data_IF_957675406254
#
_entry.id   IF_957675406254
#
_cell.length_a   1.000
_cell.length_b   1.000
_cell.length_c   1.000
_cell.angle_alpha   90.00
_cell.angle_beta   90.00
_cell.angle_gamma   90.00
#
_symmetry.space_group_name_H-M   'P 1'
#
loop_
_entity.id
_entity.type
_entity.pdbx_description
1 polymer ?
#
# COMPACT_ATOMS: atom_id res chain seq x y z
N UNK A 1 18.34 -11.74 -4.58
CA UNK A 1 18.38 -12.98 -5.84
C UNK A 1 17.44 -12.71 -6.74
N UNK A 2 16.18 -12.92 -6.51
CA UNK A 2 15.30 -12.45 -7.66
C UNK A 2 15.32 -11.22 -8.75
N UNK A 3 15.91 -10.14 -8.11
CA UNK A 3 16.52 -8.83 -8.72
C UNK A 3 17.74 -9.18 -9.37
N UNK A 4 18.59 -9.54 -8.86
CA UNK A 4 20.24 -10.00 -9.57
C UNK A 4 19.90 -10.90 -10.82
N UNK A 5 19.35 -11.59 -10.64
CA UNK A 5 18.60 -12.97 -11.57
C UNK A 5 18.08 -11.95 -12.90
N UNK A 6 17.36 -11.25 -12.61
CA UNK A 6 16.39 -10.87 -13.73
C UNK A 6 17.22 -9.40 -14.18
N UNK A 7 18.46 -9.36 -13.85
CA UNK A 7 19.05 -8.05 -14.26
C UNK A 7 20.01 -9.01 -15.27
N UNK A 8 20.82 -10.00 -14.74
CA UNK A 8 21.50 -11.01 -15.84
C UNK A 8 20.71 -11.31 -16.63
N UNK A 9 19.62 -12.35 -16.51
CA UNK A 9 18.77 -12.55 -17.43
C UNK A 9 18.26 -11.85 -18.67
N UNK A 10 18.16 -10.20 -18.53
CA UNK A 10 17.51 -9.50 -19.32
C UNK A 10 18.73 -9.77 -20.46
N UNK A 11 20.07 -10.07 -20.04
CA UNK A 11 21.30 -9.99 -21.11
C UNK A 11 21.78 -10.97 -21.88
N UNK A 12 20.97 -12.27 -21.18
CA UNK A 12 21.25 -13.73 -21.68
C UNK A 12 20.49 -13.78 -23.17
N UNK A 13 20.74 -14.71 -23.74
CA UNK A 13 20.37 -14.71 -25.34
C UNK A 13 18.80 -15.60 -25.18
N UNK A 14 17.92 -15.66 -25.69
CA UNK A 14 16.61 -16.35 -25.85
C UNK A 14 16.81 -18.10 -26.36
N UNK A 15 16.25 -19.00 -25.70
CA UNK A 15 15.83 -20.10 -26.42
C UNK A 15 14.97 -20.29 -27.37
N UNK A 16 14.68 -21.53 -28.32
CA UNK A 16 13.99 -21.47 -29.06
C UNK A 16 12.45 -20.81 -28.98
N UNK A 17 11.80 -21.11 -27.65
CA UNK A 17 10.92 -20.41 -27.02
C UNK A 17 11.10 -19.04 -26.72
N UNK A 18 11.40 -18.17 -26.50
CA UNK A 18 11.86 -17.04 -25.76
C UNK A 18 11.99 -16.87 -24.61
N UNK A 19 12.72 -18.24 -23.82
CA UNK A 19 12.65 -18.03 -22.66
C UNK A 19 14.56 -17.81 -22.16
N UNK A 20 14.58 -17.20 -21.08
CA UNK A 20 15.93 -16.70 -20.49
C UNK A 20 16.56 -16.88 -19.58
N UNK A 21 17.12 -18.12 -19.52
CA UNK A 21 17.84 -18.66 -18.50
C UNK A 21 19.00 -18.12 -17.53
N UNK A 22 19.04 -17.30 -16.30
CA UNK A 22 20.26 -17.02 -15.98
C UNK A 22 20.23 -17.83 -14.61
N UNK A 23 22.12 -18.23 -13.95
CA UNK A 23 22.14 -18.87 -13.09
C UNK A 23 23.13 -17.80 -12.16
N UNK A 24 22.85 -17.68 -11.17
CA UNK A 24 24.16 -16.76 -10.03
C UNK A 24 24.63 -18.15 -9.42
N UNK A 25 25.54 -17.65 -8.98
CA UNK A 25 26.53 -18.08 -7.41
C UNK A 25 26.54 -16.61 -7.27
N UNK A 26 27.43 -16.68 -6.01
CA UNK A 26 28.13 -15.65 -5.33
C UNK A 26 29.53 -15.19 -6.13
N UNK A 27 29.92 -15.82 -6.34
CA UNK A 27 31.30 -15.80 -7.38
C UNK A 27 30.85 -15.11 -8.62
N UNK A 28 29.77 -15.64 -9.38
CA UNK A 28 29.93 -15.26 -10.68
C UNK A 28 28.69 -13.40 -10.34
N UNK A 29 28.17 -13.45 -9.13
CA UNK A 29 27.27 -12.15 -8.86
C UNK A 29 28.40 -11.25 -8.94
N UNK A 30 29.56 -11.55 -8.07
CA UNK A 30 30.79 -10.12 -8.45
C UNK A 30 31.57 -9.99 -9.70
N UNK A 31 31.47 -11.30 -10.12
CA UNK A 31 31.72 -11.02 -11.63
C UNK A 31 30.98 -10.52 -12.39
N UNK A 32 29.44 -10.66 -12.37
CA UNK A 32 28.80 -10.00 -13.26
C UNK A 32 28.19 -8.54 -12.79
N UNK A 33 27.98 -8.39 -11.76
CA UNK A 33 26.94 -7.19 -11.16
C UNK A 33 27.74 -6.32 -9.96
N UNK A 34 28.97 -6.18 -9.69
CA UNK A 34 29.74 -5.56 -8.82
C UNK A 34 30.07 -4.52 -9.37
N UNK A 35 30.13 -4.28 -10.89
CA UNK A 35 30.32 -3.17 -11.95
C UNK A 35 28.75 -2.52 -12.59
N UNK A 36 27.79 -3.23 -12.05
CA UNK A 36 26.26 -2.65 -12.26
C UNK A 36 26.09 -1.28 -12.05
N UNK A 37 25.44 -0.64 -13.23
CA UNK A 37 24.71 0.67 -12.55
C UNK A 37 23.67 0.56 -13.23
N UNK A 38 22.60 1.33 -12.79
CA UNK A 38 22.39 1.79 -11.66
C UNK A 38 22.18 1.31 -10.34
N UNK A 39 22.47 1.75 -8.94
CA UNK A 39 22.41 1.20 -7.74
C UNK A 39 20.75 0.82 -7.63
N UNK A 40 20.24 1.21 -7.73
CA UNK A 40 18.73 1.47 -8.22
C UNK A 40 18.02 0.24 -8.93
N UNK A 41 18.65 -0.63 -9.52
CA UNK A 41 18.19 -2.04 -9.84
C UNK A 41 18.39 -2.92 -9.01
N UNK A 42 19.13 -2.68 -7.84
CA UNK A 42 18.89 -3.66 -6.90
C UNK A 42 17.71 -3.77 -5.98
N UNK A 43 17.52 -4.58 -5.40
CA UNK A 43 16.68 -4.30 -3.81
C UNK A 43 16.97 -4.06 -3.10
N UNK A 44 16.05 -3.37 -2.22
CA UNK A 44 16.33 -2.48 -1.30
C UNK A 44 16.61 -1.13 -1.63
N UNK A 45 17.68 -0.83 -2.43
CA UNK A 45 18.51 0.19 -3.24
C UNK A 45 17.43 1.27 -3.66
N UNK A 46 16.67 2.08 -3.28
CA UNK A 46 15.67 3.20 -3.87
C UNK A 46 16.50 4.15 -3.82
N UNK A 47 16.18 5.71 -4.51
CA UNK A 47 16.82 6.46 -4.78
C UNK A 47 17.40 7.42 -3.98
N UNK A 48 16.81 7.09 -2.52
CA UNK A 48 17.27 7.57 -1.52
C UNK A 48 18.58 7.31 -0.73
N UNK A 49 18.55 5.63 -0.94
CA UNK A 49 19.97 4.71 -0.81
C UNK A 49 21.05 5.50 -1.70
N UNK A 50 20.93 5.45 -2.56
CA UNK A 50 21.50 5.55 -4.06
C UNK A 50 22.06 6.97 -3.89
N UNK A 51 21.43 8.23 -3.39
CA UNK A 51 21.77 10.15 -3.44
C UNK A 51 22.97 9.39 -2.18
N UNK A 52 22.60 9.10 -0.69
CA UNK A 52 23.60 8.65 -0.15
C UNK A 52 24.65 8.43 0.07
N UNK A 53 24.83 6.78 -1.09
CA UNK A 53 26.39 6.28 -1.63
C UNK A 53 26.69 7.05 -2.73
N UNK A 54 25.73 7.84 -3.54
CA UNK A 54 26.79 8.66 -4.45
C UNK A 54 27.45 9.90 -3.92
N UNK A 55 26.96 10.33 -2.77
CA UNK A 55 27.45 11.65 -1.76
C UNK A 55 28.94 11.03 -1.06
N UNK A 56 28.72 9.84 -0.60
CA UNK A 56 30.33 9.07 -0.18
C UNK A 56 31.38 8.25 -0.94
N UNK A 57 30.73 8.31 -2.52
CA UNK A 57 31.76 8.06 -3.56
C UNK A 57 31.42 6.69 -4.00
N UNK A 58 30.07 6.23 -3.57
CA UNK A 58 29.56 4.42 -3.62
C UNK A 58 29.19 4.51 -5.20
N UNK A 59 28.98 3.81 -5.74
CA UNK A 59 28.58 3.97 -7.03
C UNK A 59 28.03 2.61 -7.59
N UNK A 60 28.77 1.25 -6.56
CA UNK A 60 28.39 0.27 -7.08
C UNK A 60 28.09 -0.62 -6.20
N UNK A 61 27.78 -1.65 -6.30
CA UNK A 61 27.70 -2.86 -5.36
C UNK A 61 29.22 -3.32 -5.07
N UNK A 62 30.12 -3.40 -5.81
CA UNK A 62 31.62 -3.71 -5.86
C UNK A 62 32.15 -2.33 -4.72
N UNK A 63 31.74 -1.46 -5.11
CA UNK A 63 32.21 -0.38 -3.95
C UNK A 63 31.83 -0.60 -2.88
N UNK A 64 30.63 -0.57 -2.52
CA UNK A 64 30.38 -1.05 -0.99
C UNK A 64 30.74 -2.08 -0.32
N UNK A 65 30.69 -3.95 -1.67
CA UNK A 65 31.70 -4.51 -1.21
C UNK A 65 32.85 -4.19 -0.69
N UNK A 66 33.55 -3.46 -1.15
CA UNK A 66 34.96 -3.13 -1.03
C UNK A 66 35.02 -2.11 0.54
N UNK A 67 34.30 -1.28 0.75
CA UNK A 67 34.09 -0.18 1.84
C UNK A 67 33.96 -1.23 2.93
N UNK A 68 32.75 -2.23 2.64
CA UNK A 68 32.93 -3.03 4.25
C UNK A 68 34.32 -3.73 4.40
N UNK A 69 35.30 -3.68 4.03
CA UNK A 69 36.79 -4.50 4.01
C UNK A 69 37.49 -3.48 4.65
N UNK A 70 37.27 -2.33 4.50
CA UNK A 70 38.37 -1.10 4.82
C UNK A 70 38.56 -1.31 6.41
N UNK A 71 39.81 -0.84 6.88
CA UNK A 71 40.14 -1.23 8.15
C UNK A 71 39.40 0.31 8.91
N UNK A 72 39.74 0.02 10.14
CA UNK A 72 38.79 0.99 11.22
C UNK A 72 39.37 2.77 10.90
N UNK A 73 40.52 2.60 10.70
CA UNK A 73 41.25 3.87 10.29
C UNK A 73 40.64 4.44 9.02
N UNK A 74 40.76 3.68 8.01
CA UNK A 74 40.20 4.48 6.36
C UNK A 74 38.97 5.14 6.31
N UNK A 75 38.53 6.08 5.81
CA UNK A 75 37.79 6.38 5.21
C UNK A 75 36.45 5.68 4.92
N UNK A 76 37.17 4.75 3.96
CA UNK A 76 35.76 3.53 3.31
C UNK A 76 36.20 2.23 4.49
N UNK A 77 35.00 2.39 5.05
CA UNK A 77 35.18 1.39 5.90
C UNK A 77 33.51 0.77 6.47
N UNK A 78 33.59 -0.44 7.32
CA UNK A 78 32.29 -0.57 7.21
C UNK A 78 31.53 0.37 8.36
N UNK A 79 32.23 1.20 8.90
CA UNK A 79 31.17 2.29 10.03
C UNK A 79 30.71 3.26 9.47
N UNK A 80 31.18 3.49 8.06
CA UNK A 80 30.89 4.34 7.23
C UNK A 80 28.95 3.73 7.09
N UNK A 81 29.58 2.59 6.78
CA UNK A 81 28.18 1.95 6.34
C UNK A 81 27.02 2.15 7.35
N UNK A 82 27.60 1.81 8.71
CA UNK A 82 26.53 1.80 9.18
C UNK A 82 26.45 3.16 9.42
N UNK A 83 26.61 4.13 9.42
CA UNK A 83 26.37 5.70 10.14
C UNK A 83 25.56 6.23 9.06
N UNK A 84 25.52 5.70 7.47
CA UNK A 84 24.78 6.44 6.40
C UNK A 84 23.22 5.20 6.77
N UNK A 85 23.39 4.33 6.89
CA UNK A 85 22.35 3.27 6.71
C UNK A 85 21.92 2.40 8.35
N UNK A 86 22.45 2.60 9.26
CA UNK A 86 22.05 2.04 11.09
C UNK A 86 22.14 0.51 10.46
N UNK A 87 21.06 -0.24 11.12
CA UNK A 87 21.19 -1.54 11.15
C UNK A 87 20.79 -2.07 9.55
N UNK A 88 20.48 -1.29 9.11
CA UNK A 88 20.23 -2.08 7.35
C UNK A 88 21.52 -1.90 6.60
N UNK A 89 22.63 -1.02 7.59
CA UNK A 89 24.18 -1.34 6.30
C UNK A 89 24.45 -3.14 6.43
N UNK A 90 24.10 -3.73 7.60
CA UNK A 90 24.20 -5.28 7.63
C UNK A 90 23.82 -6.18 5.91
N UNK A 91 22.78 -5.86 6.03
CA UNK A 91 21.72 -6.53 4.97
C UNK A 91 22.58 -5.83 3.37
N UNK A 92 22.82 -4.48 3.23
CA UNK A 92 23.13 -3.97 2.47
C UNK A 92 24.56 -4.61 1.89
N UNK A 93 25.41 -4.75 2.85
CA UNK A 93 26.81 -5.39 2.63
C UNK A 93 26.89 -6.95 2.07
N UNK A 94 25.48 -7.52 2.69
CA UNK A 94 25.51 -9.06 2.25
C UNK A 94 25.37 -9.26 1.13
N UNK A 95 24.04 -8.27 0.90
CA UNK A 95 23.73 -8.23 -0.89
C UNK A 95 25.08 -7.59 -2.02
N UNK A 96 25.90 -6.70 -1.41
CA UNK A 96 26.72 -6.67 -2.17
C UNK A 96 27.71 -7.72 -2.04
N UNK A 97 28.02 -8.35 -1.33
CA UNK A 97 28.42 -9.55 -1.17
C UNK A 97 28.28 -10.54 -2.17
N UNK A 98 27.25 -10.75 -2.56
CA UNK A 98 25.98 -11.53 -3.12
C UNK A 98 25.31 -12.86 -2.31
N UNK A 99 25.58 -12.58 -1.06
CA UNK A 99 24.92 -13.68 0.13
C UNK A 99 23.34 -13.19 0.13
N UNK A 100 22.61 -13.58 0.48
CA UNK A 100 21.25 -13.56 0.48
C UNK A 100 20.51 -14.11 2.02
N UNK A 101 20.54 -13.57 3.11
CA UNK A 101 20.71 -14.38 4.57
C UNK A 101 18.86 -15.33 4.61
N UNK A 102 18.16 -14.14 4.02
CA UNK A 102 16.93 -14.40 4.16
C UNK A 102 16.29 -15.74 3.02
N UNK A 103 16.01 -17.01 4.13
CA UNK A 103 15.65 -17.72 3.08
C UNK A 103 13.99 -17.74 2.59
N UNK A 104 13.31 -18.72 1.75
CA UNK A 104 11.98 -18.77 1.24
C UNK A 104 11.21 -19.60 2.71
N UNK A 105 12.14 -20.60 3.91
CA UNK A 105 11.68 -21.00 4.51
C UNK A 105 11.26 -19.87 5.82
N UNK A 106 11.78 -19.38 5.92
CA UNK A 106 12.08 -18.42 6.90
C UNK A 106 11.15 -16.89 5.93
N UNK A 107 11.05 -16.64 5.32
CA UNK A 107 9.90 -15.96 4.63
C UNK A 107 8.22 -16.40 4.49
N UNK A 108 8.19 -17.82 4.43
CA UNK A 108 6.73 -18.33 4.94
C UNK A 108 6.32 -18.53 6.15
N UNK A 109 7.43 -18.02 7.42
CA UNK A 109 7.49 -18.52 8.67
C UNK A 109 6.95 -16.76 9.47
N UNK A 110 7.27 -16.02 8.39
CA UNK A 110 8.05 -14.62 8.84
C UNK A 110 5.93 -14.19 9.36
N UNK A 111 5.87 -13.63 10.18
CA UNK A 111 4.61 -13.05 10.47
C UNK A 111 4.68 -11.19 10.49
N UNK A 112 4.01 -10.44 10.50
CA UNK A 112 4.01 -9.00 10.58
C UNK A 112 4.02 -9.08 11.91
N UNK A 113 4.27 -8.02 12.50
CA UNK A 113 3.71 -7.33 13.89
C UNK A 113 2.68 -6.47 13.55
N UNK A 114 2.51 -5.72 12.35
CA UNK A 114 1.43 -4.88 11.80
C UNK A 114 0.98 -5.43 10.84
N UNK A 115 -0.19 -5.58 10.54
CA UNK A 115 -0.55 -5.69 9.30
C UNK A 115 -1.26 -4.70 8.59
N UNK A 116 -1.71 -4.62 7.28
CA UNK A 116 -2.45 -3.76 6.63
C UNK A 116 -3.37 -4.67 5.24
N UNK A 117 -4.28 -4.01 5.22
CA UNK A 117 -4.89 -4.59 3.80
C UNK A 117 -5.32 -3.26 3.20
N UNK A 118 -5.09 -3.44 1.85
CA UNK A 118 -5.97 -1.80 0.97
C UNK A 118 -5.15 -2.30 -0.62
N UNK A 119 -6.04 -1.53 -1.15
CA UNK A 119 -5.99 -1.55 -2.50
C UNK A 119 -5.37 -0.40 -3.41
N UNK A 120 -5.23 -0.37 -4.67
CA UNK A 120 -4.90 1.07 -5.23
C UNK A 120 -5.87 1.12 -6.63
N UNK A 121 -6.15 1.90 -7.28
CA UNK A 121 -6.79 2.48 -8.45
C UNK A 121 -6.25 3.52 -9.45
N UNK A 122 -5.60 3.52 -9.93
CA UNK A 122 -5.11 4.48 -11.67
C UNK A 122 -6.67 4.63 -12.46
N UNK A 123 -7.08 5.83 -12.40
CA UNK A 123 -8.82 6.38 -13.16
C UNK A 123 -8.10 5.89 -14.70
N UNK A 124 -8.74 5.45 -15.36
CA UNK A 124 -8.90 5.49 -17.18
C UNK A 124 -8.85 7.12 -17.51
N UNK A 125 -9.66 7.89 -16.82
CA UNK A 125 -9.83 9.08 -17.22
C UNK A 125 -9.45 10.25 -16.05
N UNK A 126 -9.23 11.49 -16.04
CA UNK A 126 -9.04 12.78 -14.93
C UNK A 126 -10.60 11.95 -14.66
N UNK A 127 -10.82 12.01 -13.16
CA UNK A 127 -12.13 12.43 -12.29
C UNK A 127 -12.47 13.65 -11.70
N UNK A 128 -13.51 14.14 -11.62
CA UNK A 128 -14.07 15.19 -10.43
C UNK A 128 -14.25 14.36 -8.98
N UNK A 129 -13.74 15.48 -8.16
CA UNK A 129 -13.74 14.90 -6.99
C UNK A 129 -15.45 13.95 -6.43
N UNK A 130 -16.10 14.25 -7.25
CA UNK A 130 -17.50 13.67 -6.77
C UNK A 130 -17.55 11.83 -7.48
N UNK A 131 -17.15 11.82 -8.42
CA UNK A 131 -17.09 10.50 -8.95
C UNK A 131 -16.10 9.96 -8.40
N UNK A 132 -14.91 10.83 -8.06
CA UNK A 132 -13.57 10.01 -7.63
C UNK A 132 -14.28 9.89 -5.86
N UNK A 133 -14.84 10.07 -5.33
CA UNK A 133 -15.63 9.66 -3.68
C UNK A 133 -16.69 9.11 -4.45
N UNK A 134 -17.40 8.61 -4.95
CA UNK A 134 -17.86 7.32 -5.56
C UNK A 134 -16.92 5.80 -5.72
N UNK A 135 -15.68 6.26 -6.39
CA UNK A 135 -14.83 5.14 -6.24
C UNK A 135 -14.23 4.46 -5.32
N UNK A 136 -13.61 5.24 -4.44
CA UNK A 136 -13.54 5.11 -2.96
C UNK A 136 -14.52 4.99 -2.46
N UNK A 137 -15.47 4.96 -2.24
CA UNK A 137 -16.58 4.01 -1.22
C UNK A 137 -16.81 3.08 -1.74
N UNK A 138 -16.85 2.76 -3.45
CA UNK A 138 -16.45 1.42 -3.42
C UNK A 138 -15.32 0.50 -3.03
N UNK A 139 -14.30 0.80 -3.15
CA UNK A 139 -13.20 0.66 -2.83
C UNK A 139 -13.24 0.54 -0.89
N UNK A 140 -13.94 1.06 -0.27
CA UNK A 140 -14.18 1.07 1.07
C UNK A 140 -15.04 -0.27 1.20
N UNK A 141 -16.51 -0.24 0.55
CA UNK A 141 -17.25 -1.61 0.70
C UNK A 141 -16.17 -3.10 0.44
N UNK A 142 -15.71 -2.94 -0.90
CA UNK A 142 -14.81 -4.36 -1.06
C UNK A 142 -14.14 -4.62 -0.07
N UNK A 143 -13.11 -3.64 0.55
CA UNK A 143 -12.20 -3.52 1.55
C UNK A 143 -12.76 -4.60 2.75
N UNK A 144 -13.83 -4.00 3.43
CA UNK A 144 -15.00 -4.38 4.31
C UNK A 144 -15.23 -5.64 4.51
N UNK A 145 -16.04 -5.95 2.99
CA UNK A 145 -16.20 -7.81 2.73
C UNK A 145 -14.07 -7.96 2.91
N UNK A 146 -13.65 -7.82 1.80
CA UNK A 146 -12.42 -8.49 2.16
C UNK A 146 -12.01 -8.94 3.51
N UNK A 147 -12.28 -8.30 4.86
CA UNK A 147 -11.99 -8.18 5.75
C UNK A 147 -12.66 -9.12 6.65
N UNK A 148 -14.24 -9.18 6.02
CA UNK A 148 -14.92 -9.92 6.95
C UNK A 148 -14.42 -12.03 6.11
N UNK A 149 -14.00 -11.44 5.05
CA UNK A 149 -13.75 -12.96 4.09
C UNK A 149 -13.09 -13.41 4.52
N UNK A 150 -11.46 -12.52 5.29
CA UNK A 150 -10.24 -13.12 6.13
C UNK A 150 -10.69 -13.37 7.59
N UNK A 151 -11.52 -13.04 7.82
CA UNK A 151 -12.21 -13.17 8.90
C UNK A 151 -11.06 -11.87 10.18
N UNK A 152 -10.92 -10.73 9.51
CA UNK A 152 -10.17 -9.88 10.30
C UNK A 152 -10.65 -8.85 10.55
N UNK A 153 -10.19 -7.58 11.45
CA UNK A 153 -10.85 -6.19 11.80
C UNK A 153 -9.60 -5.26 11.49
N UNK A 154 -9.92 -3.83 11.25
CA UNK A 154 -8.88 -3.11 11.29
C UNK A 154 -9.53 -1.94 12.08
N UNK A 155 -9.08 -1.09 13.03
CA UNK A 155 -9.02 0.31 13.65
C UNK A 155 -8.65 1.59 13.02
N UNK A 156 -8.30 2.03 11.97
CA UNK A 156 -7.88 2.43 10.93
C UNK A 156 -8.19 2.74 9.47
N UNK A 157 -8.26 3.81 9.00
CA UNK A 157 -8.21 3.91 7.31
C UNK A 157 -7.11 5.04 6.96
N UNK A 158 -6.25 4.92 5.99
CA UNK A 158 -5.75 5.32 5.42
C UNK A 158 -5.92 5.61 4.44
N UNK A 159 -6.35 7.16 3.57
CA UNK A 159 -6.40 7.36 2.27
C UNK A 159 -5.42 8.26 1.46
N UNK A 160 -5.18 7.89 0.49
CA UNK A 160 -4.34 8.94 -0.35
C UNK A 160 -4.88 9.09 -1.83
N UNK A 161 -5.01 10.46 -2.06
CA UNK A 161 -5.59 10.82 -3.79
C UNK A 161 -4.69 11.43 -4.51
N UNK A 162 -4.05 10.79 -5.63
CA UNK A 162 -3.55 11.85 -6.59
C UNK A 162 -4.29 11.91 -7.35
N UNK A 163 -3.65 13.88 -7.97
CA UNK A 163 -4.62 14.49 -8.89
C UNK A 163 -3.66 14.35 -10.14
N UNK A 164 -4.89 14.82 -11.06
CA UNK A 164 -4.33 14.65 -12.26
C UNK A 164 -3.26 15.89 -12.67
N UNK A 165 -2.24 15.85 -14.00
CA UNK A 165 -1.31 16.34 -14.70
C UNK A 165 -2.07 17.59 -14.88
N UNK A 166 -3.39 17.18 -15.74
CA UNK A 166 -4.34 18.23 -15.89
C UNK A 166 -4.95 19.53 -15.42
N UNK A 167 -4.98 19.36 -14.35
CA UNK A 167 -4.75 20.52 -13.00
C UNK A 167 -4.05 21.38 -13.63
N UNK A 168 -2.21 21.36 -14.13
CA UNK A 168 -1.57 21.79 -14.34
C UNK A 168 -1.26 22.30 -15.49
N UNK A 169 -1.78 21.98 -16.26
CA UNK A 169 -1.41 22.07 -18.47
C UNK A 169 -2.79 22.33 -18.59
N UNK A 170 -3.94 22.38 -17.89
CA UNK A 170 -4.88 23.25 -18.51
C UNK A 170 -4.84 24.96 -18.08
N UNK A 171 -5.16 25.89 -18.74
CA UNK A 171 -5.14 26.95 -18.64
C UNK A 171 -5.74 27.83 -17.70
N UNK A 172 -7.48 27.31 -17.72
CA UNK A 172 -7.47 27.67 -16.58
C UNK A 172 -7.77 26.90 -15.43
N UNK A 173 -7.44 25.74 -15.48
CA UNK A 173 -6.98 25.15 -13.68
C UNK A 173 -5.62 25.79 -13.68
N UNK A 174 -5.06 25.52 -13.99
CA UNK A 174 -3.40 26.13 -13.46
C UNK A 174 -3.54 27.54 -12.37
N UNK A 175 -4.23 28.08 -13.38
CA UNK A 175 -4.21 29.68 -13.07
C UNK A 175 -5.17 29.55 -11.70
N UNK A 176 -6.01 29.15 -11.21
CA UNK A 176 -6.59 29.07 -10.23
C UNK A 176 -5.88 28.13 -8.84
N UNK A 177 -5.39 26.94 -9.60
CA UNK A 177 -4.32 26.51 -8.35
C UNK A 177 -3.40 27.14 -7.64
N UNK A 178 -3.59 26.98 -6.82
CA UNK A 178 -2.22 27.73 -6.11
C UNK A 178 -1.63 27.21 -4.54
N UNK A 179 -1.96 25.86 -4.76
CA UNK A 179 -1.32 24.90 -3.68
C UNK A 179 -0.01 24.32 -3.76
N UNK A 180 0.71 23.09 -3.50
CA UNK A 180 1.88 22.72 -3.38
C UNK A 180 1.47 21.62 -4.87
N UNK A 181 3.15 22.13 -5.33
CA UNK A 181 3.47 21.04 -6.58
C UNK A 181 4.41 20.52 -6.54
N UNK A 182 4.85 18.81 -6.88
CA UNK A 182 5.09 17.89 -6.54
C UNK A 182 5.62 17.22 -7.90
N UNK A 183 7.13 16.87 -8.02
CA UNK A 183 7.69 15.97 -9.21
C UNK A 183 6.91 14.91 -9.14
N UNK A 184 6.67 13.81 -9.91
CA UNK A 184 5.93 12.60 -10.02
C UNK A 184 7.44 11.57 -10.14
N UNK A 185 7.47 10.56 -9.58
CA UNK A 185 8.71 9.58 -10.52
C UNK A 185 9.03 9.74 -11.82
N UNK A 186 7.72 9.78 -12.32
CA UNK A 186 8.47 9.87 -14.02
C UNK A 186 8.44 11.98 -14.52
N UNK A 187 9.08 12.43 -13.59
CA UNK A 187 9.63 13.78 -13.66
C UNK A 187 8.31 14.85 -14.38
N UNK A 188 7.03 14.45 -14.07
CA UNK A 188 5.85 15.30 -14.34
C UNK A 188 5.18 16.17 -13.03
N UNK A 189 5.17 17.28 -13.26
CA UNK A 189 4.82 18.62 -12.15
C UNK A 189 3.44 18.09 -12.29
N UNK A 190 3.20 17.69 -11.02
CA UNK A 190 1.65 17.59 -10.52
C UNK A 190 1.02 18.40 -9.06
N UNK A 191 -0.13 18.35 -8.42
CA UNK A 191 -0.47 18.66 -7.60
C UNK A 191 -0.13 18.02 -6.76
N UNK A 192 0.35 18.42 -5.09
CA UNK A 192 0.58 17.47 -3.95
C UNK A 192 -0.81 16.69 -4.11
N UNK A 193 -0.08 15.05 -3.70
CA UNK A 193 -1.09 14.36 -3.32
C UNK A 193 -2.06 14.58 -2.22
N UNK A 194 -3.19 14.47 -2.25
CA UNK A 194 -3.68 14.67 -0.45
C UNK A 194 -3.66 13.18 0.22
N UNK A 195 -3.74 13.27 1.69
CA UNK A 195 -3.12 12.45 1.98
C UNK A 195 -3.57 12.21 3.78
N UNK A 196 -4.60 11.43 4.10
CA UNK A 196 -4.45 11.01 5.95
C UNK A 196 -5.53 9.67 6.26
N UNK A 197 -5.52 10.07 7.72
CA UNK A 197 -5.91 8.81 8.19
C UNK A 197 -7.03 9.16 8.99
N UNK A 198 -8.13 7.86 9.28
CA UNK A 198 -9.29 8.26 9.87
C UNK A 198 -9.24 7.14 11.03
N UNK A 199 -9.26 7.03 12.37
CA UNK A 199 -9.63 6.32 13.01
C UNK A 199 -11.20 5.30 13.17
N UNK A 200 -11.45 4.24 13.17
CA UNK A 200 -12.54 3.96 13.24
C UNK A 200 -13.27 3.59 14.37
N UNK A 201 -12.87 4.24 15.56
CA UNK A 201 -13.33 4.33 16.72
C UNK A 201 -13.14 3.16 17.84
N UNK A 202 -12.62 2.15 16.73
CA UNK A 202 -12.40 0.20 17.75
C UNK A 202 -12.46 -0.61 16.39
N UNK A 203 -11.79 -1.72 16.62
CA UNK A 203 -11.56 -2.65 15.68
C UNK A 203 -12.66 -3.16 15.14
N UNK A 204 -13.46 -3.11 13.80
CA UNK A 204 -14.39 -3.49 13.05
C UNK A 204 -13.94 -3.81 11.20
N UNK A 205 -14.89 -4.58 10.67
CA UNK A 205 -15.05 -4.88 9.57
C UNK A 205 -16.44 -4.04 9.15
N UNK A 206 -17.17 -3.40 9.89
CA UNK A 206 -17.96 -3.21 9.37
C UNK A 206 -18.15 -2.17 8.59
N UNK A 207 -19.04 -2.50 7.22
CA UNK A 207 -19.25 -1.55 6.20
C UNK A 207 -19.54 -0.81 5.99
N UNK A 208 -20.71 -0.03 6.82
CA UNK A 208 -21.02 1.40 7.92
C UNK A 208 -20.43 2.21 8.27
N UNK A 209 -19.54 1.41 8.94
CA UNK A 209 -18.61 2.19 9.72
C UNK A 209 -17.18 2.83 9.54
N UNK A 210 -17.12 1.60 8.26
CA UNK A 210 -16.05 2.20 6.92
C UNK A 210 -16.32 3.42 6.22
N UNK A 211 -17.51 2.64 5.54
CA UNK A 211 -18.14 3.86 4.71
C UNK A 211 -18.40 5.07 5.15
N UNK A 212 -18.66 5.31 6.60
CA UNK A 212 -18.68 6.90 7.16
C UNK A 212 -17.10 7.28 7.24
N UNK A 213 -16.29 6.58 8.06
CA UNK A 213 -15.21 7.00 7.98
C UNK A 213 -14.06 7.73 6.49
N UNK A 214 -14.63 6.60 5.78
CA UNK A 214 -13.74 7.07 4.42
C UNK A 214 -14.32 8.34 3.57
N UNK A 215 -15.84 8.40 3.82
CA UNK A 215 -16.49 9.78 3.72
C UNK A 215 -15.99 11.14 4.48
N UNK A 216 -15.74 10.94 5.59
CA UNK A 216 -15.54 12.18 6.36
C UNK A 216 -13.91 12.18 6.35
N UNK A 217 -13.25 11.45 6.09
CA UNK A 217 -11.63 11.35 5.59
C UNK A 217 -11.52 12.20 4.03
N UNK A 218 -12.41 11.67 3.25
CA UNK A 218 -12.34 12.25 1.61
C UNK A 218 -12.56 13.49 1.64
N UNK A 219 -13.96 13.59 2.81
CA UNK A 219 -14.52 15.71 2.33
C UNK A 219 -13.22 16.50 3.03
N UNK A 220 -12.45 15.69 4.19
CA UNK A 220 -11.56 16.28 5.36
C UNK A 220 -10.60 16.66 4.37
N UNK A 221 -10.16 16.20 3.32
CA UNK A 221 -8.41 15.70 3.03
C UNK A 221 -8.63 16.40 1.39
N UNK A 222 -9.32 16.29 0.57
CA UNK A 222 -9.68 16.06 -0.77
C UNK A 222 -9.80 17.71 -1.63
N UNK A 223 -9.04 18.40 -2.22
CA UNK A 223 -9.98 19.25 -2.99
C UNK A 223 -10.54 19.02 -3.99
N UNK A 224 -11.88 19.48 -3.79
CA UNK A 224 -13.00 19.34 -4.19
C UNK A 224 -12.76 20.04 -5.60
N UNK A 225 -12.06 21.00 -6.10
CA UNK A 225 -11.54 21.48 -7.54
C UNK A 225 -10.54 21.05 -8.54
N UNK A 226 -9.78 19.91 -7.81
CA UNK A 226 -8.86 19.23 -8.51
C UNK A 226 -9.73 17.85 -9.10
N UNK A 227 -8.88 17.54 -10.61
CA UNK A 227 -9.07 16.66 -10.59
C UNK A 227 -8.39 15.20 -10.36
N UNK A 228 -9.08 14.11 -10.03
CA UNK A 228 -8.47 13.24 -9.35
C UNK A 228 -8.05 11.79 -10.75
N UNK A 229 -6.36 10.67 -10.43
CA UNK A 229 -6.58 10.04 -11.36
C UNK A 229 -5.72 8.89 -10.32
N UNK A 230 -5.11 9.04 -9.20
CA UNK A 230 -5.11 7.62 -8.50
C UNK A 230 -5.80 8.10 -7.04
N UNK A 231 -6.28 7.00 -6.49
CA UNK A 231 -7.02 6.30 -5.96
C UNK A 231 -5.92 4.93 -4.65
N UNK A 232 -5.77 5.31 -3.54
CA UNK A 232 -5.35 4.25 -2.56
C UNK A 232 -5.64 4.24 -0.73
N UNK A 233 -6.23 3.30 -0.99
CA UNK A 233 -7.54 3.04 0.46
C UNK A 233 -6.56 1.64 1.40
N UNK A 234 -6.21 2.14 2.26
CA UNK A 234 -5.11 1.08 2.90
C UNK A 234 -6.02 1.17 4.39
N UNK A 235 -6.68 -0.50 4.80
CA UNK A 235 -6.79 -0.50 6.39
C UNK A 235 -5.79 -0.62 6.94
N UNK A 236 -5.58 0.02 8.24
CA UNK A 236 -4.27 -0.33 8.88
C UNK A 236 -4.17 -1.43 10.23
N UNK A 237 -3.65 -1.88 11.44
CA UNK A 237 -3.87 -2.76 12.07
C UNK A 237 -4.21 -3.61 11.91
N UNK A 238 -4.39 -4.05 11.18
CA UNK A 238 -5.25 -5.55 10.17
C UNK A 238 -4.80 -6.92 11.26
N UNK A 239 -6.02 -7.69 12.39
CA UNK A 239 -5.71 -8.55 12.78
C UNK A 239 -6.95 -9.28 13.47
N UNK A 240 -6.56 -10.03 13.40
CA UNK A 240 -7.64 -11.23 14.23
C UNK A 240 -8.71 -10.72 15.11
N UNK A 241 -10.13 -10.67 15.14
CA UNK A 241 -10.83 -10.05 16.77
C UNK A 241 -10.71 -10.87 17.39
N UNK A 242 -9.48 -11.72 17.81
CA UNK A 242 -9.48 -12.78 18.89
C UNK A 242 -7.92 -11.72 19.12
N UNK A 243 -7.32 -11.11 18.77
CA UNK A 243 -5.84 -10.58 19.03
C UNK A 243 -5.89 -8.87 19.35
N UNK A 244 -7.41 -8.57 18.74
CA UNK A 244 -7.84 -7.03 19.01
C UNK A 244 -7.75 -6.73 20.75
N UNK A 245 -7.50 -5.92 21.10
CA UNK A 245 -7.33 -5.34 22.11
C UNK A 245 -8.57 -5.12 22.58
N UNK A 246 -9.16 -5.61 23.62
CA UNK A 246 -10.64 -5.22 24.07
C UNK A 246 -10.89 -3.61 24.35
N UNK A 247 -11.65 -3.01 23.52
CA UNK A 247 -11.80 -1.61 24.54
C UNK A 247 -12.06 -2.14 26.19
N UNK A 248 -11.39 -2.19 26.67
CA UNK A 248 -11.41 -2.31 28.15
C UNK A 248 -12.60 -1.16 28.15
N UNK A 249 -13.44 -1.54 28.88
CA UNK A 249 -14.24 -0.52 29.86
C UNK A 249 -13.77 0.06 30.16
N UNK A 250 -13.82 1.62 30.11
CA UNK A 250 -13.25 2.43 30.52
C UNK A 250 -14.05 2.83 31.65
N UNK A 251 -13.08 2.96 33.01
CA UNK A 251 -13.97 2.20 34.60
C UNK A 251 -14.76 3.79 34.28
N UNK A 252 -16.11 3.63 33.82
CA UNK A 252 -17.17 4.90 33.45
C UNK A 252 -16.81 5.07 35.00
N UNK A 253 -16.99 6.09 35.55
CA UNK A 253 -17.38 7.62 36.43
C UNK A 253 -18.92 7.64 36.50
N UNK A 254 -19.57 6.78 37.35
CA UNK A 254 -20.72 6.79 36.93
C UNK A 254 -21.20 8.56 37.11
N UNK A 255 -22.30 9.21 35.97
CA UNK A 255 -22.32 10.76 36.14
C UNK A 255 -24.41 10.68 36.75
N UNK A 256 -24.27 11.61 37.52
CA UNK A 256 -26.37 11.16 38.25
C UNK A 256 -26.90 11.96 37.02
N UNK A 257 -26.46 12.56 36.03
CA UNK A 257 -27.36 12.85 34.41
C UNK A 257 -27.20 12.37 33.33
N UNK A 258 -26.87 11.04 33.34
CA UNK A 258 -26.77 9.94 32.41
C UNK A 258 -27.80 8.88 32.36
N UNK A 259 -28.27 8.94 31.54
CA UNK A 259 -29.78 7.50 31.59
C UNK A 259 -28.89 6.40 30.83
N UNK A 260 -28.32 5.60 31.78
CA UNK A 260 -27.11 4.46 31.75
C UNK A 260 -28.63 3.26 31.12
N UNK A 261 -29.74 3.49 31.36
CA UNK A 261 -31.08 2.45 30.49
C UNK A 261 -30.76 2.73 29.28
N UNK A 262 -31.37 3.63 28.45
CA UNK A 262 -30.87 4.61 27.50
C UNK A 262 -29.88 3.92 26.57
N UNK A 263 -28.51 4.22 27.39
CA UNK A 263 -27.25 3.43 26.84
C UNK A 263 -26.96 2.49 26.42
N UNK A 264 -27.23 1.59 27.80
CA UNK A 264 -27.39 0.14 27.51
C UNK A 264 -28.35 -0.36 26.11
N UNK A 265 -29.25 0.38 25.95
CA UNK A 265 -30.28 -0.10 25.16
C UNK A 265 -29.69 -0.06 23.77
N UNK A 266 -28.93 1.10 23.31
CA UNK A 266 -28.40 2.12 22.69
C UNK A 266 -27.07 0.66 22.34
N UNK A 267 -26.54 0.58 23.09
CA UNK A 267 -25.59 -0.44 22.83
C UNK A 267 -25.64 -1.84 22.48
N UNK A 268 -26.87 -2.35 22.94
CA UNK A 268 -27.46 -3.93 22.55
C UNK A 268 -28.31 -3.56 21.18
N UNK A 269 -28.59 -2.65 20.75
CA UNK A 269 -29.55 -2.09 19.49
C UNK A 269 -27.69 -2.14 18.79
N UNK A 270 -27.12 -1.38 18.53
CA UNK A 270 -25.94 -1.79 17.83
C UNK A 270 -25.37 -2.74 17.54
N UNK A 271 -25.26 -3.23 18.84
CA UNK A 271 -24.40 -4.45 18.65
C UNK A 271 -25.49 -6.07 17.56
N UNK A 272 -26.31 -5.89 17.92
CA UNK A 272 -27.81 -6.33 17.06
C UNK A 272 -27.93 -6.17 15.82
N UNK A 273 -27.39 -4.93 15.47
CA UNK A 273 -27.30 -4.62 14.10
C UNK A 273 -25.90 -4.76 13.13
N UNK A 274 -24.59 -4.68 14.17
CA UNK A 274 -23.58 -5.09 13.62
C UNK A 274 -23.49 -6.58 13.00
N UNK A 275 -24.24 -7.12 14.17
CA UNK A 275 -24.34 -9.05 13.84
C UNK A 275 -24.94 -9.00 12.53
N UNK A 276 -26.35 -8.50 12.66
CA UNK A 276 -26.95 -8.79 11.21
C UNK A 276 -26.42 -7.93 10.02
N UNK A 277 -25.65 -7.44 9.79
CA UNK A 277 -24.64 -6.59 9.12
C UNK A 277 -23.46 -7.98 8.45
N UNK A 278 -23.06 -8.44 9.62
CA UNK A 278 -22.11 -9.43 9.63
C UNK A 278 -23.10 -10.91 8.82
N UNK A 279 -23.88 -11.12 8.94
CA UNK A 279 -24.70 -12.04 8.21
C UNK A 279 -24.55 -11.76 6.96
N UNK A 280 -24.94 -10.50 6.63
CA UNK A 280 -25.61 -9.85 5.31
C UNK A 280 -23.62 -9.72 4.16
N UNK A 281 -23.44 -9.63 5.31
CA UNK A 281 -21.83 -9.57 4.43
C UNK A 281 -21.31 -10.67 3.91
N UNK A 282 -21.81 -11.87 5.02
CA UNK A 282 -21.35 -13.47 5.02
C UNK A 282 -22.19 -13.85 3.74
N UNK A 283 -23.57 -13.66 3.80
CA UNK A 283 -24.35 -13.79 2.59
C UNK A 283 -24.03 -13.56 1.30
N UNK A 284 -23.50 -12.02 1.32
CA UNK A 284 -23.17 -11.44 0.08
C UNK A 284 -21.86 -12.51 -0.84
N UNK A 285 -20.86 -12.59 0.35
CA UNK A 285 -19.56 -13.14 0.28
C UNK A 285 -19.87 -14.80 -0.29
N UNK A 286 -20.96 -15.25 -0.18
CA UNK A 286 -21.47 -16.72 -0.46
C UNK A 286 -21.63 -16.61 -1.89
N UNK A 287 -22.80 -15.94 -2.02
CA UNK A 287 -23.21 -15.37 -3.38
C UNK A 287 -22.01 -14.95 -4.66
N UNK A 288 -21.39 -14.14 -4.05
CA UNK A 288 -19.81 -14.25 -4.55
C UNK A 288 -18.97 -14.99 -5.18
N UNK A 289 -18.86 -15.72 -4.47
CA UNK A 289 -17.93 -16.95 -4.19
C UNK A 289 -18.48 -18.20 -6.04
N UNK A 290 -19.98 -18.18 -5.11
CA UNK A 290 -20.61 -19.20 -5.78
C UNK A 290 -20.71 -18.79 -7.60
N UNK A 291 -21.29 -17.61 -7.75
CA UNK A 291 -21.69 -16.96 -8.84
C UNK A 291 -21.02 -15.88 -9.57
N UNK A 292 -19.89 -15.65 -8.72
CA UNK A 292 -18.83 -14.40 -9.43
C UNK A 292 -19.33 -12.69 -8.51
N UNK A 293 -18.45 -11.82 -8.79
CA UNK A 293 -18.52 -10.97 -7.92
C UNK A 293 -18.96 -9.57 -8.31
N UNK A 294 -19.86 -9.71 -9.64
CA UNK A 294 -20.91 -8.76 -10.55
C UNK A 294 -22.35 -9.88 -10.14
N UNK A 295 -22.47 -11.44 -9.87
CA UNK A 295 -23.33 -11.68 -9.41
C UNK A 295 -25.15 -10.63 -8.23
N UNK A 296 -23.95 -10.20 -7.56
CA UNK A 296 -24.55 -9.18 -6.34
C UNK A 296 -23.86 -7.86 -6.73
N UNK A 297 -24.66 -6.63 -6.86
CA UNK A 297 -24.05 -5.21 -6.76
C UNK A 297 -24.86 -4.30 -5.79
N UNK A 298 -24.28 -3.61 -5.52
CA UNK A 298 -24.80 -2.76 -4.59
C UNK A 298 -25.28 -1.37 -5.75
N UNK A 299 -26.30 -0.45 -5.41
CA UNK A 299 -26.62 0.66 -6.19
C UNK A 299 -25.61 1.39 -6.67
N UNK A 300 -24.68 2.13 -5.48
CA UNK A 300 -23.56 3.14 -5.66
C UNK A 300 -22.70 2.08 -7.63
N UNK A 301 -23.04 1.09 -7.11
CA UNK A 301 -21.48 -0.09 -8.19
C UNK A 301 -21.86 0.61 -9.96
N UNK A 302 -23.78 0.83 -9.94
CA UNK A 302 -24.34 1.27 -10.85
C UNK A 302 -24.62 2.97 -11.33
N UNK A 303 -23.73 3.61 -10.48
CA UNK A 303 -24.45 4.74 -10.90
C UNK A 303 -23.38 5.33 -11.78
N UNK A 304 -23.22 6.66 -12.40
CA UNK A 304 -22.03 7.27 -13.48
C UNK A 304 -20.68 7.46 -13.03
N UNK A 305 -20.01 6.80 -13.53
CA UNK A 305 -18.63 6.70 -12.66
C UNK A 305 -18.03 5.89 -11.77
N UNK A 306 -18.74 5.03 -11.91
CA UNK A 306 -18.95 3.46 -10.64
C UNK A 306 -18.05 2.54 -11.71
N UNK A 307 -16.84 1.91 -10.72
CA UNK A 307 -15.69 1.45 -11.69
C UNK A 307 -15.79 0.00 -11.26
N UNK A 308 -16.46 -0.54 -10.08
CA UNK A 308 -16.20 -1.91 -9.59
C UNK A 308 -16.69 -2.84 -10.48
N UNK A 309 -17.83 -2.92 -11.00
CA UNK A 309 -18.20 -3.65 -12.24
C UNK A 309 -17.06 -4.08 -13.03
N UNK A 310 -16.44 -3.62 -13.69
CA UNK A 310 -15.84 -3.10 -14.77
C UNK A 310 -14.24 -3.88 -13.79
N UNK A 311 -14.31 -3.60 -12.60
CA UNK A 311 -13.02 -4.24 -11.93
C UNK A 311 -12.99 -5.68 -11.66
N UNK A 312 -13.94 -5.86 -11.30
CA UNK A 312 -14.39 -7.31 -11.10
C UNK A 312 -14.46 -8.36 -11.98
N UNK A 313 -14.33 -8.02 -13.24
CA UNK A 313 -13.89 -8.29 -15.07
C UNK A 313 -12.44 -8.68 -15.16
N UNK A 314 -11.43 -8.07 -13.72
CA UNK A 314 -10.20 -7.65 -14.14
C UNK A 314 -9.42 -9.22 -13.36
N UNK A 315 -8.70 -9.50 -14.09
CA UNK A 315 -7.18 -10.94 -13.39
C UNK A 315 -6.20 -9.53 -13.64
N UNK A 316 -5.68 -9.68 -11.95
CA UNK A 316 -4.04 -9.06 -12.00
C UNK A 316 -4.07 -7.65 -12.68
N UNK A 317 -5.10 -6.61 -12.63
CA UNK A 317 -5.52 -4.69 -13.27
C UNK A 317 -5.52 -5.38 -14.82
N UNK A 318 -5.35 -6.30 -15.63
CA UNK A 318 -5.39 -6.70 -16.91
C UNK A 318 -6.98 -7.04 -17.19
N UNK A 319 -7.72 -6.80 -18.51
CA UNK A 319 -9.26 -7.47 -18.85
C UNK A 319 -8.33 -8.78 -19.07
N UNK A 320 -9.18 -9.63 -18.73
CA UNK A 320 -9.56 -11.22 -19.03
C UNK A 320 -9.89 -10.93 -20.52
N UNK A 321 -9.00 -11.38 -21.69
CA UNK A 321 -9.63 -11.76 -22.86
C UNK A 321 -10.41 -13.10 -23.19
#
# INVERSE_FOLDING_TARGET
CKVAMDIVAKHMPADAQGVRVAQLTERSYREKLWDHTPLTDFWRVGPGYAKKLNRAGLYTMGDIARCSMGRAQDYYNEELLFELFGVNAELLIDHAWGYEPCTIAEIKRYKPRSASMGEGQVLSTPYTAEKARLVVREMADKLALELVDKGLVADQLVLTVGYDIENLTDPVRSKAYKGPIVTDHYGRKIPKHAHGSENLGGFTSSTRHILQAVDALFRRIVNEQLLVRRLNLVAAHVMPPSEAPSSTPEVEQLDLFTDYAARTASREAEQAALEREKRMQQAVLSIQKKYGKNAILKGMNLEEGATARDRNSRIGGHKAE
#
